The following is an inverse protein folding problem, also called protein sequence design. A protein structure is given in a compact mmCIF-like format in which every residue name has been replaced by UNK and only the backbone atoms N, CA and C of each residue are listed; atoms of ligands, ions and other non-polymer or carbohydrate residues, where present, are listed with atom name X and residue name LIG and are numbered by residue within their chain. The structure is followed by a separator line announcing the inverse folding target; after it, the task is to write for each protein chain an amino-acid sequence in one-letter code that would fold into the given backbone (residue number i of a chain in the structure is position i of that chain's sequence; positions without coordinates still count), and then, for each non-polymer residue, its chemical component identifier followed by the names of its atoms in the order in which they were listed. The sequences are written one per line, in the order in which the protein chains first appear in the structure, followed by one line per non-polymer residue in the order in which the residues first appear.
data_IF_911227245341
#
_entry.id   IF_911227245341
#
_cell.length_a   1.000
_cell.length_b   1.000
_cell.length_c   1.000
_cell.angle_alpha   90.00
_cell.angle_beta   90.00
_cell.angle_gamma   90.00
#
_symmetry.space_group_name_H-M   'P 1'
#
loop_
_entity.id
_entity.type
_entity.pdbx_description
1 polymer ?
#
# COMPACT_ATOMS: atom_id res chain seq x y z
N UNK A 1 -55.25 -20.30 -13.95
CA UNK A 1 -54.07 -19.41 -14.15
C UNK A 1 -53.96 -18.47 -13.40
N UNK A 2 -52.48 -19.22 -12.46
CA UNK A 2 -52.39 -18.33 -11.49
C UNK A 2 -50.99 -18.33 -10.79
N UNK A 3 -50.43 -19.69 -11.03
CA UNK A 3 -48.97 -20.48 -10.15
C UNK A 3 -48.10 -20.32 -11.49
N UNK A 4 -47.97 -19.58 -12.69
CA UNK A 4 -46.88 -19.53 -13.32
C UNK A 4 -46.32 -17.75 -13.36
N UNK A 5 -47.32 -17.05 -12.74
CA UNK A 5 -46.65 -15.58 -12.35
C UNK A 5 -45.73 -15.56 -11.53
N UNK A 6 -45.95 -16.06 -10.45
CA UNK A 6 -45.37 -16.28 -9.19
C UNK A 6 -44.24 -16.62 -9.09
N UNK A 7 -43.87 -17.75 -10.48
CA UNK A 7 -42.41 -18.55 -10.42
C UNK A 7 -41.24 -17.68 -10.85
N UNK A 8 -41.98 -16.47 -11.63
CA UNK A 8 -40.79 -15.90 -12.68
C UNK A 8 -40.76 -14.68 -11.89
N UNK A 9 -41.51 -14.46 -10.91
CA UNK A 9 -40.98 -12.95 -10.26
C UNK A 9 -40.38 -13.52 -9.07
N UNK A 10 -39.89 -14.62 -8.62
CA UNK A 10 -38.92 -14.85 -7.52
C UNK A 10 -37.92 -15.47 -8.40
N UNK A 11 -37.84 -15.67 -9.86
CA UNK A 11 -36.45 -15.69 -9.95
C UNK A 11 -35.69 -14.77 -10.60
N UNK A 12 -36.58 -14.00 -10.62
CA UNK A 12 -35.60 -12.23 -10.97
C UNK A 12 -35.07 -11.63 -9.84
N UNK A 13 -35.77 -12.01 -8.34
CA UNK A 13 -34.96 -11.25 -7.32
C UNK A 13 -33.82 -12.50 -6.98
N UNK A 14 -33.21 -13.15 -7.38
CA UNK A 14 -31.99 -14.03 -7.29
C UNK A 14 -30.74 -13.03 -8.00
N UNK A 15 -30.64 -12.45 -9.07
CA UNK A 15 -29.99 -11.99 -10.17
C UNK A 15 -29.50 -10.26 -9.29
N UNK A 16 -29.85 -10.28 -8.15
CA UNK A 16 -29.22 -9.02 -7.85
C UNK A 16 -28.33 -8.85 -6.99
N UNK A 17 -28.07 -10.34 -6.27
CA UNK A 17 -26.53 -10.41 -5.35
C UNK A 17 -25.68 -10.45 -6.58
N UNK A 18 -25.38 -9.08 -7.12
CA UNK A 18 -23.91 -8.61 -7.62
C UNK A 18 -22.78 -9.11 -6.54
N UNK A 19 -22.17 -9.38 -6.88
CA UNK A 19 -21.22 -9.85 -6.05
C UNK A 19 -20.28 -8.66 -6.01
N UNK A 20 -20.30 -7.36 -5.04
CA UNK A 20 -19.30 -6.74 -4.95
C UNK A 20 -17.79 -7.47 -4.48
N UNK A 21 -17.17 -7.42 -5.23
CA UNK A 21 -15.67 -7.45 -5.19
C UNK A 21 -15.14 -6.25 -4.91
N UNK A 22 -15.71 -6.07 -3.66
CA UNK A 22 -15.04 -4.91 -3.02
C UNK A 22 -13.09 -4.43 -2.82
N UNK A 23 -12.53 -4.26 -3.92
CA UNK A 23 -11.53 -3.47 -3.80
C UNK A 23 -11.06 -3.14 -2.45
N UNK A 24 -9.69 -3.97 -1.72
CA UNK A 24 -9.13 -3.27 -0.26
C UNK A 24 -8.27 -2.27 -1.09
N UNK A 25 -8.56 -0.86 -0.24
CA UNK A 25 -8.02 0.49 -1.04
C UNK A 25 -7.30 0.82 0.28
N UNK A 26 -5.70 1.55 -0.25
CA UNK A 26 -4.89 1.91 1.05
C UNK A 26 -4.27 3.35 0.16
N UNK A 27 -4.96 4.29 0.86
CA UNK A 27 -4.40 5.55 0.67
C UNK A 27 -3.34 6.19 1.28
N UNK A 28 -2.21 6.50 0.98
CA UNK A 28 -0.99 7.07 1.49
C UNK A 28 -0.83 8.40 1.31
N UNK A 29 -0.82 8.83 2.73
CA UNK A 29 -0.42 10.46 3.10
C UNK A 29 0.34 11.27 2.38
N UNK A 30 0.30 12.10 2.00
CA UNK A 30 1.90 12.87 1.12
C UNK A 30 3.00 13.24 1.91
N UNK A 31 2.42 13.26 3.21
CA UNK A 31 2.82 13.82 4.63
C UNK A 31 2.80 12.96 5.59
N UNK A 32 3.43 12.51 6.18
CA UNK A 32 3.48 12.64 7.82
C UNK A 32 4.08 13.64 8.38
N UNK A 33 4.09 13.72 9.76
CA UNK A 33 4.26 14.38 11.17
C UNK A 33 4.53 13.75 11.88
N UNK A 34 6.16 13.39 12.56
CA UNK A 34 6.84 12.34 13.68
C UNK A 34 6.44 13.82 14.98
N UNK A 35 6.84 12.96 16.22
CA UNK A 35 6.86 13.23 17.38
C UNK A 35 8.50 13.75 17.72
N UNK A 36 8.85 12.78 17.39
CA UNK A 36 10.59 12.65 17.83
C UNK A 36 11.21 11.60 16.93
N UNK A 37 12.44 12.15 16.72
CA UNK A 37 13.88 11.72 15.47
C UNK A 37 14.93 11.27 16.60
N UNK A 38 15.47 10.59 17.18
CA UNK A 38 16.80 10.70 17.74
C UNK A 38 17.84 10.08 16.43
N UNK A 39 18.61 10.69 15.98
CA UNK A 39 19.81 10.83 15.02
C UNK A 39 20.83 10.74 15.90
N UNK A 40 21.47 9.53 15.99
CA UNK A 40 22.93 9.58 16.44
C UNK A 40 23.97 9.16 15.41
N UNK A 41 25.22 10.02 15.72
CA UNK A 41 26.19 10.41 14.92
C UNK A 41 26.74 8.71 15.08
N UNK A 42 27.19 7.78 14.22
CA UNK A 42 28.52 6.85 14.22
C UNK A 42 29.55 7.31 14.76
N UNK A 43 30.20 6.16 15.48
CA UNK A 43 31.58 6.93 16.18
C UNK A 43 32.55 6.90 15.45
N UNK A 44 33.13 6.39 14.17
CA UNK A 44 33.51 6.25 13.27
C UNK A 44 33.71 7.53 12.00
N UNK A 45 32.95 8.29 12.26
CA UNK A 45 32.40 9.53 11.26
C UNK A 45 34.03 10.66 11.54
N UNK A 46 34.66 10.29 11.24
CA UNK A 46 35.93 11.22 11.19
C UNK A 46 36.14 13.01 11.10
N UNK A 47 36.81 13.75 11.87
CA UNK A 47 36.27 14.78 12.09
C UNK A 47 35.18 15.78 12.56
N UNK A 48 35.09 16.84 13.43
CA UNK A 48 34.56 18.02 13.46
C UNK A 48 33.29 18.52 13.15
N UNK A 49 32.48 17.22 12.35
CA UNK A 49 31.07 17.62 12.74
C UNK A 49 29.98 17.49 13.73
N UNK A 50 29.37 18.78 14.20
CA UNK A 50 28.55 18.54 15.04
C UNK A 50 27.30 18.35 14.54
N UNK A 51 26.54 17.66 15.73
CA UNK A 51 24.98 17.21 15.39
C UNK A 51 24.55 18.89 15.41
N UNK A 52 23.15 19.59 14.47
CA UNK A 52 22.71 20.50 14.75
C UNK A 52 21.33 19.99 15.55
N UNK A 53 20.42 20.70 16.42
CA UNK A 53 19.49 20.70 17.10
C UNK A 53 18.23 20.76 15.99
N UNK A 54 18.49 21.13 15.09
CA UNK A 54 17.76 21.15 13.77
C UNK A 54 16.48 20.23 13.75
N UNK A 55 15.53 20.26 13.89
CA UNK A 55 14.56 19.20 13.78
C UNK A 55 13.40 19.60 12.57
N UNK A 56 13.25 18.82 11.52
CA UNK A 56 12.35 18.27 10.99
C UNK A 56 11.16 17.44 10.85
N UNK A 57 9.86 17.46 11.44
CA UNK A 57 9.03 16.81 11.78
C UNK A 57 8.42 16.32 10.70
N UNK A 58 8.51 16.95 9.55
CA UNK A 58 7.50 15.97 8.20
C UNK A 58 8.55 15.46 7.48
N UNK A 59 7.92 13.96 7.07
CA UNK A 59 8.42 13.27 6.24
C UNK A 59 7.02 12.90 5.17
N UNK A 60 7.91 12.92 3.67
CA UNK A 60 7.72 12.97 2.87
C UNK A 60 7.37 10.94 2.04
N UNK A 61 6.12 11.10 1.36
CA UNK A 61 6.21 10.00 0.93
C UNK A 61 6.73 9.85 -0.35
N UNK A 62 8.04 8.68 -0.35
CA UNK A 62 8.78 8.38 -0.67
C UNK A 62 8.16 7.46 -2.18
N UNK A 63 7.33 6.52 -1.44
CA UNK A 63 7.46 5.16 -2.41
C UNK A 63 6.06 4.42 -1.75
N UNK A 64 5.67 3.11 -2.01
CA UNK A 64 4.95 2.18 -1.95
C UNK A 64 5.65 0.82 -2.27
N UNK A 65 5.56 0.30 -0.87
CA UNK A 65 6.23 -1.56 -1.09
C UNK A 65 4.85 -1.96 -0.54
N UNK A 66 5.87 -3.84 -0.51
CA UNK A 66 4.66 -4.85 -0.02
C UNK A 66 6.00 -5.63 0.67
N UNK A 67 5.67 -6.31 1.68
CA UNK A 67 6.21 -6.81 1.94
C UNK A 67 5.79 -8.61 2.25
N UNK A 68 6.16 -9.66 2.34
CA UNK A 68 5.72 -10.66 2.84
C UNK A 68 6.26 -10.59 4.16
N UNK A 69 5.16 -11.64 5.13
CA UNK A 69 5.47 -11.59 6.30
C UNK A 69 5.46 -10.58 7.09
N UNK A 70 5.66 -10.43 8.14
CA UNK A 70 5.60 -8.74 9.24
C UNK A 70 6.85 -8.01 8.54
N UNK A 71 6.27 -6.57 8.48
CA UNK A 71 7.33 -5.54 7.97
C UNK A 71 8.63 -5.50 8.33
N UNK A 72 8.61 -6.16 9.62
CA UNK A 72 10.35 -6.08 10.73
C UNK A 72 11.00 -6.61 9.94
N UNK A 73 10.53 -8.07 9.41
CA UNK A 73 11.25 -9.04 8.66
C UNK A 73 11.79 -8.55 7.50
N UNK A 74 11.39 -8.03 6.73
CA UNK A 74 11.92 -7.00 5.36
C UNK A 74 11.97 -8.02 4.24
N UNK A 75 11.06 -8.75 4.02
CA UNK A 75 11.27 -9.94 2.86
C UNK A 75 10.48 -9.29 1.66
N UNK A 76 10.78 -8.04 1.42
CA UNK A 76 10.27 -7.11 -0.13
C UNK A 76 10.05 -7.53 -0.68
N UNK A 77 9.10 -7.38 -1.50
CA UNK A 77 8.93 -7.99 -2.90
C UNK A 77 8.98 -6.73 -4.02
N UNK A 78 8.96 -7.27 -5.28
CA UNK A 78 9.94 -6.63 -6.71
C UNK A 78 8.37 -6.64 -7.06
N UNK A 79 8.04 -5.43 -7.30
CA UNK A 79 6.50 -5.71 -7.91
C UNK A 79 6.92 -5.78 -9.63
N UNK A 80 6.18 -6.43 -10.44
CA UNK A 80 6.07 -5.83 -12.29
C UNK A 80 5.74 -4.96 -12.25
N UNK A 81 6.73 -3.93 -13.42
CA UNK A 81 6.17 -2.74 -13.67
C UNK A 81 5.16 -3.00 -15.41
N UNK A 82 3.44 -2.47 -15.16
CA UNK A 82 2.87 -2.80 -16.45
C UNK A 82 2.67 -1.42 -16.60
N UNK A 83 2.20 -1.30 -18.21
CA UNK A 83 1.57 0.16 -18.76
C UNK A 83 0.17 -0.25 -19.49
N UNK A 84 -0.75 0.25 -17.84
CA UNK A 84 -2.09 -0.04 -18.17
C UNK A 84 -3.05 0.79 -18.48
N UNK A 85 -3.38 1.37 -19.90
CA UNK A 85 -4.69 2.29 -20.31
C UNK A 85 -3.24 3.98 -20.12
N UNK A 86 -2.14 3.53 -20.68
CA UNK A 86 -1.11 4.78 -20.67
C UNK A 86 -0.08 5.12 -19.10
N UNK A 87 -0.88 4.45 -18.18
CA UNK A 87 -0.20 5.00 -17.25
C UNK A 87 0.45 3.79 -16.63
N UNK A 88 1.87 3.79 -15.88
CA UNK A 88 2.97 2.86 -15.21
C UNK A 88 2.62 2.90 -14.37
N UNK A 89 2.20 1.53 -13.80
CA UNK A 89 1.80 0.46 -12.60
C UNK A 89 2.52 -0.60 -12.38
N UNK A 90 2.51 -0.36 -11.22
CA UNK A 90 3.54 -1.72 -9.91
C UNK A 90 1.99 -2.47 -9.76
N UNK A 91 2.94 -3.70 -9.76
CA UNK A 91 1.97 -4.61 -9.95
C UNK A 91 2.72 -5.61 -8.80
N UNK A 92 1.55 -6.09 -7.79
CA UNK A 92 2.23 -7.64 -6.85
C UNK A 92 1.40 -8.66 -7.24
N UNK A 93 1.98 -9.62 -6.79
CA UNK A 93 1.15 -11.40 -7.06
C UNK A 93 0.95 -10.94 -5.21
N UNK A 94 -0.26 -11.55 -4.75
CA UNK A 94 -0.43 -11.61 -3.51
C UNK A 94 -1.60 -13.20 -3.60
N UNK A 95 -1.14 -13.94 -4.66
CA UNK A 95 -2.39 -15.22 -4.71
C UNK A 95 -1.83 -16.02 -3.21
N UNK A 96 -0.95 -16.37 -2.97
CA UNK A 96 -0.66 -17.15 -1.73
C UNK A 96 -1.15 -16.47 -0.21
N UNK A 97 -1.37 -15.26 -0.44
CA UNK A 97 -1.90 -14.62 0.69
C UNK A 97 -2.88 -15.80 1.67
N UNK A 98 -2.10 -15.78 2.74
CA UNK A 98 -3.30 -15.98 3.93
C UNK A 98 -3.37 -15.44 5.57
N UNK A 99 -4.14 -16.01 6.51
CA UNK A 99 -4.14 -15.41 7.44
C UNK A 99 -3.12 -15.53 8.57
N UNK A 100 -2.20 -16.31 8.43
CA UNK A 100 -0.77 -16.71 8.99
C UNK A 100 -0.38 -15.50 8.76
N UNK A 101 0.39 -14.46 10.39
CA UNK A 101 1.12 -13.52 9.99
C UNK A 101 2.82 -14.16 9.40
N UNK A 102 2.95 -15.03 9.01
CA UNK A 102 3.99 -15.73 8.16
C UNK A 102 3.93 -15.54 7.09
N UNK A 103 2.52 -15.50 6.37
CA UNK A 103 2.66 -15.79 4.99
C UNK A 103 2.04 -14.50 4.66
N UNK A 104 1.57 -13.84 5.64
CA UNK A 104 0.57 -12.14 5.09
C UNK A 104 1.24 -11.64 4.69
N UNK A 105 1.05 -10.76 3.18
CA UNK A 105 1.14 -9.69 2.53
C UNK A 105 0.94 -8.22 3.22
N UNK A 106 1.82 -7.07 3.41
CA UNK A 106 2.10 -6.23 4.40
C UNK A 106 1.80 -5.14 3.22
N UNK A 107 1.20 -3.82 2.86
CA UNK A 107 1.29 -2.53 2.28
C UNK A 107 2.14 -1.95 3.07
N UNK A 108 2.98 -1.27 2.77
CA UNK A 108 4.13 -0.47 3.36
C UNK A 108 3.85 1.17 2.74
N UNK A 109 3.03 2.11 3.25
CA UNK A 109 4.01 3.67 2.73
C UNK A 109 5.55 4.27 3.25
N UNK A 110 6.48 4.19 2.25
CA UNK A 110 7.84 4.62 2.24
C UNK A 110 8.07 5.97 2.81
N UNK A 111 8.47 6.55 3.74
CA UNK A 111 8.81 8.11 3.89
C UNK A 111 9.96 8.53 4.20
N UNK A 112 10.84 9.74 3.45
CA UNK A 112 12.27 10.00 3.89
C UNK A 112 12.83 9.09 4.13
N UNK A 113 13.38 8.76 2.68
CA UNK A 113 14.47 7.91 2.02
C UNK A 113 14.20 6.15 3.50
N UNK A 114 12.79 5.88 3.67
CA UNK A 114 12.88 4.81 4.82
C UNK A 114 13.09 4.82 5.52
N UNK A 115 13.03 5.80 6.61
CA UNK A 115 12.92 6.39 7.78
C UNK A 115 11.67 6.09 8.19
N UNK A 116 10.65 5.95 7.66
CA UNK A 116 9.62 5.69 8.77
C UNK A 116 8.70 4.39 7.25
N UNK A 117 8.28 3.64 8.12
CA UNK A 117 7.53 2.93 6.87
C UNK A 117 5.94 2.57 8.12
N UNK A 118 4.86 3.29 7.51
CA UNK A 118 3.28 2.86 7.65
C UNK A 118 2.84 1.59 7.08
N UNK A 119 2.93 0.56 7.56
CA UNK A 119 2.34 -1.04 7.45
C UNK A 119 1.18 -1.11 7.34
N UNK A 120 0.36 -1.65 6.74
CA UNK A 120 -1.04 -2.48 6.89
C UNK A 120 -1.55 -3.73 5.96
N UNK A 121 -2.05 -4.66 6.97
CA UNK A 121 -2.16 -6.03 6.12
C UNK A 121 -3.11 -5.99 4.71
N UNK A 122 -2.58 -6.90 3.93
CA UNK A 122 -3.07 -6.62 2.87
C UNK A 122 -4.33 -8.41 3.39
N UNK A 123 -5.67 -7.94 2.78
CA UNK A 123 -6.75 -8.65 3.00
C UNK A 123 -6.39 -10.34 2.25
N UNK A 124 -6.34 -11.66 2.87
CA UNK A 124 -6.33 -12.94 2.85
C UNK A 124 -7.09 -13.00 1.68
N UNK A 125 -8.15 -12.55 1.08
CA UNK A 125 -8.51 -13.08 -0.21
C UNK A 125 -7.44 -12.42 -1.32
N UNK A 126 -7.01 -11.36 -0.98
CA UNK A 126 -6.79 -10.63 -2.21
C UNK A 126 -5.75 -11.54 -2.91
N UNK A 127 -5.35 -11.26 -4.29
CA UNK A 127 -4.80 -12.36 -5.07
C UNK A 127 -3.51 -11.48 -5.84
N UNK A 128 -4.33 -10.16 -6.03
CA UNK A 128 -3.35 -8.97 -6.59
C UNK A 128 -2.92 -7.49 -5.78
N UNK A 129 -1.90 -6.79 -5.88
CA UNK A 129 -2.03 -5.39 -5.35
C UNK A 129 -1.31 -4.99 -6.48
N UNK A 130 -2.32 -3.71 -7.04
CA UNK A 130 -1.74 -2.57 -8.16
C UNK A 130 -1.38 -1.07 -7.14
N UNK A 131 -0.32 -0.21 -7.27
CA UNK A 131 -0.01 1.21 -7.05
C UNK A 131 0.59 1.95 -8.40
N UNK A 132 -0.06 2.95 -8.54
CA UNK A 132 0.71 4.04 -9.81
C UNK A 132 2.41 4.38 -9.23
N UNK A 133 2.63 4.15 -10.16
CA UNK A 133 4.26 4.18 -10.53
C UNK A 133 4.50 5.98 -9.43
N UNK A 134 4.98 6.46 -8.70
CA UNK A 134 5.60 7.61 -8.38
C UNK A 134 6.42 8.05 -9.27
N UNK A 135 6.41 9.05 -10.48
CA UNK A 135 7.28 10.05 -10.69
C UNK A 135 8.44 10.28 -10.14
N UNK A 136 9.87 10.33 -10.26
CA UNK A 136 11.16 10.70 -9.15
C UNK A 136 11.12 11.84 -9.32
N UNK A 137 10.13 12.76 -9.48
CA UNK A 137 10.05 14.30 -9.44
C UNK A 137 8.46 14.77 -9.10
N UNK A 138 8.24 15.18 -7.90
CA UNK A 138 7.33 15.39 -7.50
C UNK A 138 6.69 17.11 -7.41
N UNK A 139 5.46 17.25 -8.13
CA UNK A 139 5.34 18.83 -8.31
C UNK A 139 3.99 18.57 -7.01
N UNK A 140 4.71 19.72 -6.46
CA UNK A 140 4.08 20.63 -5.34
C UNK A 140 2.50 20.27 -5.30
N UNK A 141 1.69 19.56 -4.77
CA UNK A 141 -0.03 19.56 -4.70
C UNK A 141 -1.10 18.70 -5.03
N UNK A 142 -0.29 17.96 -5.37
CA UNK A 142 -1.17 16.60 -5.52
C UNK A 142 -0.88 15.68 -5.83
N UNK A 143 -1.04 13.92 -5.38
CA UNK A 143 -1.07 12.54 -5.53
C UNK A 143 -0.37 12.43 -4.09
N UNK A 144 -1.57 12.13 -3.14
CA UNK A 144 -1.84 10.56 -2.42
C UNK A 144 -1.58 9.63 -3.65
N UNK A 145 -0.82 8.37 -2.81
CA UNK A 145 -0.85 7.36 -3.74
C UNK A 145 -1.70 6.13 -3.11
N UNK A 146 -2.72 5.41 -4.02
CA UNK A 146 -3.53 4.35 -4.18
C UNK A 146 -3.12 3.23 -4.41
N UNK A 147 -3.03 2.55 -3.02
CA UNK A 147 -2.84 0.82 -3.40
C UNK A 147 -4.11 0.40 -3.35
N UNK A 148 -4.53 -0.53 -4.64
CA UNK A 148 -5.57 -1.46 -4.38
C UNK A 148 -5.35 -2.90 -4.81
N UNK A 149 -6.09 -3.72 -3.41
CA UNK A 149 -5.78 -5.03 -3.65
C UNK A 149 -7.34 -5.78 -3.93
N UNK A 150 -7.18 -6.86 -5.08
CA UNK A 150 -8.02 -7.58 -5.42
C UNK A 150 -8.42 -8.89 -5.41
#
# INVERSE_FOLDING_TARGET
MGTRFIFSLLLGFMLFYSQFVTAWEVSCPVFINIKSSTTVLEPDISASWQRSSRYEPRLWLDGVGMSQGKPENRVDLKPETETIKGETRQIWDTTMASNQNSERYWVSCIYNHGQVWLSQPVPALATQCQASSLPGQRVPGESSISVTCK
#
